data_IF_974158533710
#
_entry.id   IF_974158533710
#
_cell.length_a   1.000
_cell.length_b   1.000
_cell.length_c   1.000
_cell.angle_alpha   90.00
_cell.angle_beta   90.00
_cell.angle_gamma   90.00
#
_symmetry.space_group_name_H-M   'P 1'
#
loop_
_entity.id
_entity.type
_entity.pdbx_description
1 polymer ?
#
# COMPACT_ATOMS: atom_id res chain seq x y z
N UNK A 1 1.17 3.69 0.38
CA UNK A 1 1.68 2.78 1.68
C UNK A 1 1.45 3.36 2.70
N UNK A 2 1.15 2.99 3.75
CA UNK A 2 1.08 3.30 4.95
C UNK A 2 -0.35 4.25 5.90
N UNK A 3 -1.46 4.16 5.14
CA UNK A 3 -2.35 3.86 6.62
C UNK A 3 -2.08 2.33 7.06
N UNK A 4 -2.94 2.58 8.37
CA UNK A 4 -2.74 1.35 9.05
C UNK A 4 -3.03 -0.33 8.60
N UNK A 5 -2.55 -0.72 8.39
CA UNK A 5 -2.39 -2.25 8.14
C UNK A 5 -2.19 -2.45 6.42
N UNK A 6 -1.74 -0.86 5.83
CA UNK A 6 -0.92 -0.89 4.59
C UNK A 6 -0.03 -0.74 4.53
N UNK A 7 0.86 -1.74 4.87
CA UNK A 7 2.83 -2.01 4.61
C UNK A 7 3.48 -2.63 3.52
N UNK A 8 2.10 -3.07 2.44
CA UNK A 8 2.86 -3.47 1.14
C UNK A 8 2.02 -1.60 0.36
N UNK A 9 2.55 -1.63 -0.85
CA UNK A 9 2.12 -0.96 -1.89
C UNK A 9 1.01 -1.06 -2.20
N UNK A 10 -0.33 0.03 -2.36
CA UNK A 10 -1.63 -0.29 -2.49
C UNK A 10 -2.53 -0.73 -4.03
N UNK A 11 -3.30 -0.91 -4.00
CA UNK A 11 -3.82 -1.65 -5.81
C UNK A 11 -5.03 -0.28 -5.64
N UNK A 12 -5.36 0.54 -5.24
CA UNK A 12 -6.09 1.60 -5.25
C UNK A 12 -5.64 2.94 -4.98
N UNK A 13 -6.31 3.97 -5.64
CA UNK A 13 -5.63 5.74 -5.69
C UNK A 13 -6.68 5.93 -4.33
N UNK A 14 -6.53 7.05 -3.44
CA UNK A 14 -7.20 7.79 -3.24
C UNK A 14 -7.84 9.52 -3.11
N UNK A 15 -9.28 9.55 -3.26
CA UNK A 15 -9.67 10.76 -3.68
C UNK A 15 -9.48 11.44 -2.10
N UNK A 16 -8.09 11.86 -1.61
CA UNK A 16 -7.98 12.46 0.06
C UNK A 16 -9.13 14.09 0.13
N UNK A 17 -9.81 14.05 1.36
CA UNK A 17 -11.06 14.70 1.22
C UNK A 17 -10.52 15.78 2.61
N UNK A 18 -10.85 17.05 3.30
CA UNK A 18 -10.93 17.04 4.35
C UNK A 18 -11.75 16.31 5.17
N UNK A 19 -11.66 16.51 6.39
CA UNK A 19 -13.05 15.23 7.32
C UNK A 19 -14.08 15.79 7.24
N UNK A 20 -14.33 16.82 7.21
CA UNK A 20 -15.81 17.70 6.66
C UNK A 20 -16.36 17.47 5.49
N UNK A 21 -15.70 16.24 4.42
CA UNK A 21 -16.48 16.21 3.03
C UNK A 21 -17.25 14.96 3.41
N UNK A 22 -17.28 14.22 4.79
CA UNK A 22 -18.13 13.41 4.63
C UNK A 22 -19.31 13.95 4.42
N UNK A 23 -20.63 12.69 4.12
CA UNK A 23 -21.96 12.93 3.50
C UNK A 23 -21.87 13.75 1.77
N UNK A 24 -20.70 14.07 1.30
CA UNK A 24 -20.53 14.54 0.07
C UNK A 24 -21.73 12.79 -1.08
N UNK A 25 -22.21 13.19 -2.25
CA UNK A 25 -22.77 12.79 -2.73
C UNK A 25 -21.54 11.57 -3.79
N UNK A 26 -21.57 10.06 -3.90
CA UNK A 26 -20.72 9.39 -4.57
C UNK A 26 -21.52 8.80 -5.90
N UNK A 27 -21.23 9.17 -6.75
CA UNK A 27 -21.40 8.46 -8.07
C UNK A 27 -21.04 7.47 -8.63
N UNK A 28 -21.61 6.72 -9.43
CA UNK A 28 -20.65 5.35 -10.50
C UNK A 28 -19.94 5.91 -11.79
N UNK A 29 -18.53 6.07 -11.98
CA UNK A 29 -17.92 6.30 -13.01
C UNK A 29 -18.66 5.60 -14.40
N UNK A 30 -18.95 4.45 -14.40
CA UNK A 30 -19.42 3.73 -15.16
C UNK A 30 -20.85 2.73 -14.52
N UNK A 31 -21.98 2.67 -15.36
CA UNK A 31 -22.70 1.66 -15.47
C UNK A 31 -22.07 0.26 -14.69
N UNK A 32 -22.98 -0.24 -14.00
CA UNK A 32 -23.04 -1.99 -14.39
C UNK A 32 -23.54 -2.83 -13.23
N UNK A 33 -23.54 -3.85 -12.77
CA UNK A 33 -23.85 -4.56 -11.74
C UNK A 33 -23.03 -4.99 -10.40
N UNK A 34 -23.52 -4.19 -9.11
CA UNK A 34 -23.28 -4.60 -8.00
C UNK A 34 -22.89 -6.34 -7.72
N UNK A 35 -21.47 -6.39 -7.76
CA UNK A 35 -21.23 -7.91 -7.78
C UNK A 35 -21.29 -8.27 -6.16
N UNK A 36 -20.70 -7.21 -5.28
CA UNK A 36 -20.52 -7.36 -4.02
C UNK A 36 -20.25 -6.33 -2.90
N UNK A 37 -20.61 -6.27 -2.00
CA UNK A 37 -20.68 -5.70 -0.73
C UNK A 37 -19.95 -6.05 0.10
N UNK A 38 -18.93 -5.23 0.79
CA UNK A 38 -18.49 -5.45 2.52
C UNK A 38 -18.83 -4.44 3.22
N UNK A 39 -19.39 -4.80 4.42
CA UNK A 39 -19.80 -3.51 5.65
C UNK A 39 -18.46 -3.50 6.42
N UNK A 40 -18.06 -2.85 6.85
CA UNK A 40 -17.28 -2.47 7.92
C UNK A 40 -18.20 -1.70 9.01
N UNK A 41 -18.38 -2.77 9.98
CA UNK A 41 -18.93 -1.88 10.92
C UNK A 41 -17.97 -1.17 11.87
N UNK A 42 -19.07 0.11 12.25
CA UNK A 42 -18.49 0.82 13.18
C UNK A 42 -19.64 0.80 15.23
N UNK A 43 -19.13 1.58 15.71
CA UNK A 43 -19.70 1.15 17.09
C UNK A 43 -21.39 2.03 16.75
N UNK A 44 -21.59 3.19 15.74
CA UNK A 44 -22.41 3.96 15.73
C UNK A 44 -22.87 4.18 14.03
N UNK A 45 -22.13 3.02 13.16
CA UNK A 45 -22.53 3.02 11.64
C UNK A 45 -21.84 2.22 11.03
N UNK A 46 -22.20 1.80 9.76
CA UNK A 46 -21.61 0.74 8.47
C UNK A 46 -21.51 1.87 7.46
N UNK A 47 -20.13 1.60 7.14
CA UNK A 47 -19.65 1.93 5.78
C UNK A 47 -19.23 0.65 4.97
N UNK A 48 -19.15 0.78 3.51
CA UNK A 48 -18.69 -0.32 2.94
C UNK A 48 -17.92 -0.27 1.64
N UNK A 49 -17.56 -1.49 1.19
CA UNK A 49 -16.70 -1.22 -0.18
C UNK A 49 -17.59 -2.33 -0.70
N UNK A 50 -17.68 -1.44 -2.70
CA UNK A 50 -18.65 -2.05 -3.00
C UNK A 50 -18.13 -2.26 -4.46
N UNK A 51 -18.01 -3.30 -4.66
CA UNK A 51 -17.62 -3.77 -6.20
C UNK A 51 -18.68 -3.79 -7.56
N UNK A 52 -18.26 -3.26 -8.53
CA UNK A 52 -18.80 -2.93 -9.79
C UNK A 52 -18.81 -3.42 -11.27
N UNK A 53 -19.32 -4.58 -11.63
CA UNK A 53 -19.09 -5.26 -12.71
C UNK A 53 -19.66 -4.77 -13.85
N UNK A 54 -18.40 -3.98 -14.64
CA UNK A 54 -18.70 -3.37 -15.85
C UNK A 54 -18.98 -3.82 -17.19
N UNK A 55 -17.91 -5.07 -17.26
CA UNK A 55 -17.99 -6.25 -18.22
C UNK A 55 -17.76 -7.70 -17.65
N UNK A 56 -17.34 -8.45 -18.43
CA UNK A 56 -16.97 -9.86 -18.01
C UNK A 56 -15.36 -9.88 -17.13
N UNK A 57 -14.88 -8.69 -17.83
CA UNK A 57 -12.54 -8.89 -17.44
C UNK A 57 -13.15 -7.66 -16.51
N UNK A 58 -13.80 -6.44 -16.41
CA UNK A 58 -13.52 -5.79 -15.39
C UNK A 58 -14.76 -4.76 -14.54
N UNK A 59 -13.98 -4.93 -13.48
CA UNK A 59 -14.40 -3.90 -12.37
C UNK A 59 -13.93 -3.03 -11.24
N UNK A 60 -14.50 -2.40 -11.43
CA UNK A 60 -14.38 -1.06 -10.43
C UNK A 60 -14.45 -1.32 -9.09
N UNK A 61 -14.17 -1.00 -7.78
CA UNK A 61 -14.23 -0.72 -6.57
C UNK A 61 -14.65 0.31 -5.94
N UNK A 62 -15.62 0.86 -4.75
CA UNK A 62 -15.15 1.64 -4.40
C UNK A 62 -15.30 1.73 -2.65
N UNK A 63 -14.47 1.86 -2.03
CA UNK A 63 -14.48 2.08 -0.41
C UNK A 63 -14.91 3.13 0.56
N UNK A 64 -14.86 2.70 1.46
CA UNK A 64 -14.79 4.19 2.56
C UNK A 64 -16.41 5.20 1.70
N UNK A 65 -17.93 4.48 1.87
CA UNK A 65 -18.77 4.95 1.54
C UNK A 65 -20.16 4.55 2.47
N UNK A 66 -20.96 4.92 2.83
CA UNK A 66 -22.80 5.07 3.09
C UNK A 66 -23.30 4.72 2.05
N UNK A 67 -23.31 3.34 1.76
CA UNK A 67 -24.30 2.98 -0.15
C UNK A 67 -26.09 3.31 0.75
N UNK A 68 -26.40 3.60 -0.50
CA UNK A 68 -27.77 4.51 -0.47
C UNK A 68 -28.76 2.57 -0.18
N UNK A 69 -29.53 2.74 1.33
CA UNK A 69 -30.02 1.74 1.27
C UNK A 69 -30.91 0.82 0.06
N UNK A 70 -31.25 1.60 -0.80
CA UNK A 70 -32.30 0.91 -2.01
C UNK A 70 -31.45 -0.03 -2.90
N UNK A 71 -29.61 -0.05 -2.41
CA UNK A 71 -28.82 -0.77 -3.67
C UNK A 71 -28.15 -2.17 -2.87
N UNK A 72 -28.03 -2.83 -3.27
CA UNK A 72 -27.97 -4.16 -3.08
C UNK A 72 -27.19 -5.14 -4.37
N UNK A 73 -26.66 -6.30 -3.71
CA UNK A 73 -25.60 -7.47 -4.82
C UNK A 73 -27.03 -8.00 -5.30
N UNK A 74 -26.34 -7.85 -7.19
CA UNK A 74 -27.60 -7.90 -8.15
C UNK A 74 -28.04 -6.73 -9.02
N UNK A 75 -28.09 -5.85 -8.12
CA UNK A 75 -29.00 -4.41 -8.70
C UNK A 75 -27.75 -4.10 -9.63
N UNK A 76 -28.36 -3.57 -11.24
CA UNK A 76 -28.25 -2.58 -11.96
C UNK A 76 -27.98 -1.30 -12.18
N UNK A 77 -26.33 -0.89 -11.88
CA UNK A 77 -26.43 0.99 -11.96
C UNK A 77 -26.39 1.84 -13.56
N UNK A 78 -26.42 2.81 -13.29
CA UNK A 78 -26.27 3.39 -14.24
C UNK A 78 -24.96 4.27 -14.21
N UNK A 79 -23.82 5.06 -15.07
CA UNK A 79 -23.42 5.84 -14.74
C UNK A 79 -24.03 6.93 -14.84
N UNK A 80 -23.21 7.71 -14.14
CA UNK A 80 -23.53 9.27 -12.73
C UNK A 80 -24.65 8.51 -12.02
N UNK A 81 -25.28 7.27 -11.96
CA UNK A 81 -25.95 7.24 -10.93
C UNK A 81 -25.42 7.28 -9.12
N UNK A 82 -26.37 7.79 -8.83
CA UNK A 82 -25.80 8.01 -7.28
C UNK A 82 -25.99 6.99 -6.10
N UNK A 83 -24.35 6.37 -5.53
CA UNK A 83 -24.51 5.42 -4.94
C UNK A 83 -24.30 5.39 -3.56
N UNK A 84 -24.19 6.78 -3.12
CA UNK A 84 -23.95 6.89 -1.72
C UNK A 84 -23.62 7.76 -1.21
N UNK A 85 -23.44 8.16 -0.02
CA UNK A 85 -22.08 9.30 0.69
C UNK A 85 -20.68 9.00 1.03
N UNK A 86 -19.80 9.62 0.59
CA UNK A 86 -18.34 9.47 1.34
C UNK A 86 -18.59 9.29 2.64
N UNK A 87 -18.09 8.27 3.24
CA UNK A 87 -18.22 8.01 5.12
C UNK A 87 -16.98 8.89 5.72
N UNK A 88 -17.79 8.79 6.82
CA UNK A 88 -17.07 9.76 7.92
C UNK A 88 -16.08 8.81 8.86
N UNK A 89 -16.24 7.87 8.35
CA UNK A 89 -15.16 6.96 9.26
C UNK A 89 -13.62 6.92 9.09
N UNK A 90 -13.30 7.18 7.33
CA UNK A 90 -12.14 7.21 6.94
C UNK A 90 -11.76 8.55 6.17
N UNK A 91 -10.41 8.57 6.24
CA UNK A 91 -9.51 9.76 5.74
C UNK A 91 -9.49 10.05 4.43
N UNK A 92 -10.02 9.29 3.46
CA UNK A 92 -9.88 8.95 2.03
C UNK A 92 -11.27 8.53 1.66
N UNK A 93 -11.67 8.38 0.39
CA UNK A 93 -12.83 7.29 -0.45
C UNK A 93 -11.66 6.76 -1.47
N UNK A 94 -11.77 5.80 -1.48
CA UNK A 94 -10.77 4.61 -2.20
C UNK A 94 -11.80 4.18 -3.99
N UNK A 95 -10.86 3.99 -4.82
CA UNK A 95 -11.25 3.96 -5.69
C UNK A 95 -10.00 2.91 -6.57
N UNK A 96 -10.79 1.93 -6.80
CA UNK A 96 -9.92 0.83 -7.55
C UNK A 96 -10.33 0.34 -9.01
N UNK A 97 -9.46 -0.34 -9.48
CA UNK A 97 -10.12 -1.07 -11.06
C UNK A 97 -9.37 -2.44 -10.94
N UNK A 98 -10.00 -3.58 -11.52
CA UNK A 98 -9.77 -4.81 -11.22
C UNK A 98 -9.61 -5.34 -12.93
N UNK A 99 -8.99 -5.24 -13.41
CA UNK A 99 -8.50 -5.93 -15.14
C UNK A 99 -8.06 -7.27 -15.22
N UNK A 100 -9.00 -8.09 -15.10
CA UNK A 100 -8.98 -9.50 -15.62
C UNK A 100 -8.04 -10.10 -16.84
N UNK A 101 -8.01 -9.20 -17.46
CA UNK A 101 -7.10 -9.21 -18.81
C UNK A 101 -5.59 -8.67 -18.41
N UNK A 102 -5.18 -8.50 -17.38
CA UNK A 102 -3.91 -7.96 -17.08
C UNK A 102 -3.66 -9.25 -15.30
N UNK A 103 -2.37 -9.25 -15.21
CA UNK A 103 -1.54 -10.35 -14.49
C UNK A 103 -0.51 -9.45 -13.73
N UNK A 104 -0.76 -9.02 -13.20
CA UNK A 104 0.12 -8.51 -12.06
C UNK A 104 1.41 -9.45 -12.00
N UNK A 105 2.88 -9.34 -12.06
CA UNK A 105 4.02 -10.29 -11.93
C UNK A 105 4.62 -9.95 -10.80
N UNK A 106 3.54 -10.41 -9.38
CA UNK A 106 3.87 -10.82 -8.57
C UNK A 106 4.92 -11.85 -8.35
N UNK A 107 6.29 -11.99 -7.52
CA UNK A 107 6.90 -13.25 -7.49
C UNK A 107 5.66 -14.57 -7.10
N UNK A 108 5.21 -14.40 -6.19
CA UNK A 108 4.53 -15.33 -5.56
C UNK A 108 2.96 -15.12 -5.47
N UNK A 109 2.14 -15.63 -6.76
CA UNK A 109 0.96 -14.90 -6.98
C UNK A 109 0.05 -15.59 -5.82
N UNK A 110 0.04 -16.64 -5.58
CA UNK A 110 -0.57 -17.36 -4.98
C UNK A 110 -0.76 -16.93 -3.32
N UNK A 111 -0.20 -15.76 -2.65
CA UNK A 111 -0.06 -14.82 -1.57
C UNK A 111 -1.64 -13.73 -1.78
N UNK A 112 -1.78 -13.55 -2.76
CA UNK A 112 -2.35 -12.19 -3.25
C UNK A 112 -3.94 -12.49 -3.56
N UNK A 113 -4.85 -11.55 -3.06
CA UNK A 113 -6.01 -11.43 -3.44
C UNK A 113 -6.48 -10.89 -4.85
N UNK A 114 -7.64 -11.15 -5.13
CA UNK A 114 -8.15 -11.02 -6.67
C UNK A 114 -7.72 -9.34 -7.05
N UNK A 115 -8.41 -8.25 -5.68
CA UNK A 115 -7.73 -6.93 -6.21
C UNK A 115 -6.27 -6.50 -6.51
N UNK A 116 -5.76 -7.10 -5.66
CA UNK A 116 -3.78 -7.51 -6.17
C UNK A 116 -3.51 -8.02 -7.68
N UNK A 117 -3.83 -9.28 -7.58
CA UNK A 117 -3.53 -9.58 -8.83
C UNK A 117 -4.11 -9.04 -10.25
N UNK A 118 -5.05 -8.29 -10.16
CA UNK A 118 -5.94 -7.80 -11.15
C UNK A 118 -6.19 -6.33 -10.88
N UNK A 119 -5.21 -5.76 -10.15
CA UNK A 119 -5.51 -4.19 -10.05
C UNK A 119 -4.78 -3.78 -11.03
N UNK A 120 -5.42 -2.36 -11.54
CA UNK A 120 -4.72 -1.42 -12.31
C UNK A 120 -5.18 0.02 -11.93
N UNK A 121 -4.36 0.88 -12.98
CA UNK A 121 -4.60 2.23 -12.94
C UNK A 121 -6.07 2.29 -13.03
N UNK A 122 -6.67 3.12 -12.54
CA UNK A 122 -8.38 3.20 -12.34
C UNK A 122 -8.43 4.42 -13.59
N UNK A 123 -7.51 5.82 -13.12
CA UNK A 123 -8.16 7.02 -13.86
C UNK A 123 -7.81 6.99 -15.50
N UNK A 124 -7.37 6.02 -16.34
CA UNK A 124 -6.99 6.02 -17.46
C UNK A 124 -8.44 5.23 -18.29
N UNK A 125 -9.41 4.63 -17.49
CA UNK A 125 -10.60 4.54 -17.72
C UNK A 125 -11.65 5.49 -17.94
N UNK A 126 -11.60 6.62 -17.32
CA UNK A 126 -12.26 7.99 -17.58
C UNK A 126 -12.78 8.29 -19.36
N UNK A 127 -13.99 8.32 -19.50
CA UNK A 127 -13.54 9.55 -21.11
C UNK A 127 -12.89 10.60 -21.08
N UNK A 128 -12.65 11.41 -22.01
CA UNK A 128 -12.28 12.89 -21.92
C UNK A 128 -13.75 13.63 -21.63
N UNK A 129 -13.52 14.60 -20.98
CA UNK A 129 -12.27 15.71 -20.90
C UNK A 129 -12.29 15.15 -18.94
N UNK A 130 -12.71 14.41 -18.72
CA UNK A 130 -12.52 13.52 -16.99
C UNK A 130 -11.64 13.14 -16.94
N UNK A 131 -10.99 12.29 -17.96
CA UNK A 131 -9.56 11.70 -17.38
C UNK A 131 -8.27 12.67 -17.38
N UNK A 132 -8.17 13.88 -18.24
CA UNK A 132 -7.55 14.71 -18.61
C UNK A 132 -7.38 15.70 -16.94
N UNK A 133 -8.63 15.82 -16.65
CA UNK A 133 -9.15 17.00 -15.45
C UNK A 133 -8.76 15.85 -14.05
N UNK A 134 -8.48 15.05 -14.16
CA UNK A 134 -8.27 13.64 -13.08
C UNK A 134 -6.61 13.54 -12.84
N UNK A 135 -6.44 13.37 -14.16
CA UNK A 135 -4.74 13.43 -14.12
C UNK A 135 -4.14 14.53 -13.65
N UNK A 136 -4.73 15.94 -14.26
CA UNK A 136 -4.18 16.80 -13.53
C UNK A 136 -4.49 17.11 -12.23
N UNK A 137 -5.26 16.17 -11.48
CA UNK A 137 -5.14 16.59 -9.88
C UNK A 137 -4.06 15.33 -9.22
N UNK A 138 -3.57 14.64 -10.00
CA UNK A 138 -2.31 13.69 -9.67
C UNK A 138 -0.56 14.58 -9.25
N UNK A 139 -0.34 14.69 -7.60
CA UNK A 139 0.85 15.40 -7.20
C UNK A 139 1.83 14.42 -7.49
N UNK A 140 1.66 13.00 -8.07
CA UNK A 140 3.03 12.07 -8.56
C UNK A 140 4.05 13.15 -9.65
N UNK A 141 5.25 13.21 -9.05
CA UNK A 141 6.57 14.08 -10.03
C UNK A 141 6.78 12.70 -11.31
N UNK A 142 7.34 13.66 -12.22
CA UNK A 142 7.16 12.70 -13.70
C UNK A 142 6.05 12.59 -14.25
N UNK A 143 6.06 12.13 -15.53
CA UNK A 143 5.61 11.73 -16.27
C UNK A 143 4.45 10.29 -16.20
N UNK A 144 5.15 9.33 -15.52
CA UNK A 144 4.19 8.32 -14.91
C UNK A 144 3.63 8.91 -13.83
N UNK A 145 1.91 8.92 -13.72
CA UNK A 145 0.94 9.50 -13.40
C UNK A 145 0.03 7.79 -12.98
N UNK A 146 0.15 7.39 -13.12
CA UNK A 146 -0.61 5.75 -12.66
C UNK A 146 0.07 5.44 -11.27
N UNK A 147 1.10 5.24 -11.26
CA UNK A 147 2.31 4.81 -10.45
C UNK A 147 2.49 3.36 -10.45
N UNK A 148 2.76 2.71 -9.27
CA UNK A 148 2.74 1.05 -9.46
C UNK A 148 2.47 0.51 -8.43
N UNK A 149 2.42 -0.87 -7.59
CA UNK A 149 1.64 -1.19 -6.31
C UNK A 149 2.98 -2.82 -6.52
N UNK A 150 2.77 -3.40 -7.36
CA UNK A 150 3.75 -4.63 -7.60
C UNK A 150 5.29 -4.25 -7.83
N UNK A 151 6.19 -4.53 -6.86
CA UNK A 151 7.21 -3.79 -7.26
C UNK A 151 8.43 -5.46 -7.15
N UNK A 152 7.40 -6.23 -6.94
CA UNK A 152 8.56 -7.53 -6.87
C UNK A 152 9.13 -7.95 -8.19
N UNK A 153 10.63 -8.26 -7.94
CA UNK A 153 11.37 -8.69 -8.42
C UNK A 153 12.25 -10.07 -8.15
N UNK A 154 11.98 -11.30 -8.98
CA UNK A 154 12.65 -12.71 -8.21
C UNK A 154 14.65 -12.13 -8.50
N UNK A 155 15.06 -12.76 -7.46
CA UNK A 155 16.10 -12.77 -7.37
C UNK A 155 17.11 -11.17 -6.48
N UNK A 156 16.15 -10.74 -6.30
CA UNK A 156 16.56 -9.10 -6.13
C UNK A 156 16.05 -8.62 -4.73
N UNK A 157 15.93 -7.57 -3.58
CA UNK A 157 15.38 -7.16 -2.94
C UNK A 157 14.06 -6.29 -3.10
N UNK A 158 13.90 -5.14 -4.06
CA UNK A 158 12.80 -4.59 -4.59
C UNK A 158 11.12 -5.67 -4.53
N UNK A 159 10.52 -5.09 -3.52
CA UNK A 159 8.92 -5.50 -3.88
C UNK A 159 8.56 -6.03 -2.25
N UNK A 160 7.53 -6.76 -1.67
CA UNK A 160 7.04 -6.79 -0.57
C UNK A 160 7.68 -8.44 -0.38
N UNK A 161 8.12 -8.63 1.12
CA UNK A 161 8.12 -9.70 1.76
C UNK A 161 7.36 -10.14 2.81
N UNK A 162 6.99 -11.30 3.35
CA UNK A 162 6.22 -11.63 4.48
C UNK A 162 7.23 -12.51 5.02
N UNK A 163 7.08 -12.34 6.69
CA UNK A 163 7.75 -13.00 8.15
C UNK A 163 7.49 -14.42 7.90
N UNK A 164 8.64 -15.30 7.75
CA UNK A 164 8.70 -17.03 7.23
C UNK A 164 7.92 -17.56 8.26
N UNK A 165 7.37 -16.99 9.67
CA UNK A 165 6.75 -17.45 10.91
C UNK A 165 4.91 -16.76 10.08
N UNK A 166 4.92 -16.01 9.37
CA UNK A 166 3.69 -15.66 9.39
C UNK A 166 2.40 -16.82 9.46
N UNK A 167 1.29 -16.80 9.41
CA UNK A 167 0.25 -17.36 9.40
C UNK A 167 0.17 -17.97 7.91
N UNK A 168 -0.54 -19.36 7.33
CA UNK A 168 -0.31 -19.94 6.20
C UNK A 168 -0.83 -18.93 4.92
N UNK A 169 -1.76 -18.01 5.73
CA UNK A 169 -2.36 -17.51 4.77
C UNK A 169 -2.21 -15.90 5.49
N UNK A 170 -1.43 -15.04 5.13
CA UNK A 170 -0.78 -14.22 6.20
C UNK A 170 -1.89 -12.63 5.50
N UNK A 171 -2.27 -12.96 4.36
CA UNK A 171 -2.90 -11.67 3.78
C UNK A 171 -4.98 -12.07 3.86
N UNK A 172 -4.82 -12.95 4.79
CA UNK A 172 -6.28 -13.64 4.68
C UNK A 172 -6.55 -13.51 6.61
N UNK A 173 -5.54 -12.69 6.94
CA UNK A 173 -5.56 -12.89 8.86
C UNK A 173 -6.37 -11.10 8.94
N UNK A 174 -6.43 -10.72 10.24
CA UNK A 174 -6.65 -9.77 10.69
C UNK A 174 -5.11 -8.56 11.33
N UNK A 175 -5.07 -7.54 10.94
CA UNK A 175 -3.12 -7.36 10.64
C UNK A 175 -2.75 -7.63 9.78
N UNK A 176 -2.90 -8.25 8.79
CA UNK A 176 -2.24 -8.99 7.61
C UNK A 176 -0.69 -7.83 7.33
N UNK A 177 -1.07 -6.74 7.68
CA UNK A 177 0.34 -5.97 7.29
C UNK A 177 1.28 -6.68 8.62
N UNK A 178 1.05 -6.32 9.28
CA UNK A 178 2.30 -6.71 10.49
C UNK A 178 3.33 -7.32 10.14
N UNK A 179 2.97 -8.86 9.17
CA UNK A 179 3.91 -9.72 8.79
C UNK A 179 4.75 -9.65 7.68
N UNK A 180 4.42 -7.73 7.24
CA UNK A 180 5.23 -7.36 5.59
C UNK A 180 6.06 -6.55 6.02
N UNK A 181 6.57 -6.56 5.12
CA UNK A 181 8.33 -5.66 4.84
C UNK A 181 8.24 -5.36 3.33
N UNK A 182 8.24 -3.97 2.97
CA UNK A 182 8.07 -3.94 1.38
C UNK A 182 9.41 -2.93 1.25
N UNK A 183 10.03 -2.96 0.62
CA UNK A 183 11.17 -1.95 -0.47
C UNK A 183 10.24 -1.56 -1.22
N UNK A 184 10.44 -0.02 -1.89
CA UNK A 184 9.54 0.21 -2.94
C UNK A 184 10.06 1.66 -3.24
N UNK A 185 8.91 2.30 -4.24
CA UNK A 185 9.42 3.59 -4.19
C UNK A 185 8.54 4.75 -3.54
N UNK A 186 8.80 5.70 -3.72
CA UNK A 186 7.79 6.69 -3.07
C UNK A 186 6.70 6.66 -4.04
N UNK A 187 5.49 7.46 -3.61
CA UNK A 187 4.10 7.34 -4.78
C UNK A 187 4.00 8.80 -5.14
N UNK A 188 4.88 9.73 -4.47
CA UNK A 188 4.65 11.14 -4.98
C UNK A 188 5.86 11.29 -5.69
N UNK A 189 6.90 10.91 -5.42
CA UNK A 189 8.52 11.06 -5.73
C UNK A 189 9.23 9.36 -6.41
N UNK A 190 8.96 8.71 -7.08
CA UNK A 190 9.74 8.02 -7.73
C UNK A 190 10.88 7.55 -7.77
N UNK A 191 11.25 8.44 -7.17
CA UNK A 191 13.19 8.38 -7.45
C UNK A 191 13.57 7.88 -6.00
N UNK A 192 12.57 8.30 -5.15
CA UNK A 192 13.08 8.38 -3.48
C UNK A 192 13.00 6.33 -3.02
N UNK A 193 13.84 5.91 -3.20
CA UNK A 193 13.59 4.70 -1.87
C UNK A 193 12.47 4.71 -0.68
N UNK A 194 11.81 3.78 -0.12
CA UNK A 194 10.89 3.61 0.90
C UNK A 194 10.71 2.20 1.01
N UNK A 195 11.50 2.00 2.34
CA UNK A 195 10.80 0.89 3.32
C UNK A 195 9.53 1.08 4.35
N UNK A 196 9.12 -0.08 4.28
CA UNK A 196 8.07 -0.05 4.81
C UNK A 196 7.64 -1.19 5.97
N UNK A 197 7.69 -0.94 7.56
CA UNK A 197 7.83 -1.95 8.11
C UNK A 197 6.40 -2.01 8.49
N UNK A 198 5.51 -3.77 9.27
CA UNK A 198 4.75 -3.96 9.12
C UNK A 198 4.60 -3.64 11.11
N UNK A 199 3.07 -3.71 11.33
CA UNK A 199 3.09 -3.20 12.43
C UNK A 199 3.27 -4.06 13.70
N UNK A 200 4.03 -4.90 13.94
CA UNK A 200 4.36 -5.81 14.93
C UNK A 200 5.89 -6.24 14.55
N UNK A 201 6.57 -5.20 13.36
CA UNK A 201 7.92 -5.11 13.62
C UNK A 201 8.52 -4.83 14.77
N UNK A 202 9.17 -5.25 15.75
CA UNK A 202 9.34 -5.40 17.04
C UNK A 202 10.14 -4.13 17.15
N UNK A 203 9.20 -3.03 18.55
CA UNK A 203 9.91 -2.36 19.12
C UNK A 203 9.89 -3.11 20.32
N UNK A 204 11.13 -3.22 21.22
CA UNK A 204 11.75 -4.10 21.86
C UNK A 204 10.80 -3.45 22.79
N UNK A 205 9.88 -4.13 24.33
CA UNK A 205 10.10 -4.24 25.92
C UNK A 205 11.67 -3.58 26.14
N UNK A 206 12.07 -2.76 26.67
CA UNK A 206 12.70 -2.85 27.55
C UNK A 206 14.46 -2.11 26.87
N UNK A 207 14.25 -1.62 25.68
CA UNK A 207 15.82 -0.73 24.99
C UNK A 207 15.31 0.63 24.89
N UNK A 208 15.72 1.66 25.51
CA UNK A 208 14.76 2.82 25.18
C UNK A 208 15.83 3.53 23.91
N UNK A 209 16.76 2.62 23.49
CA UNK A 209 16.74 3.02 21.73
C UNK A 209 16.13 2.43 20.93
N UNK A 210 15.03 1.50 21.34
CA UNK A 210 14.90 0.09 19.78
C UNK A 210 13.45 0.46 19.46
N UNK A 211 13.20 1.86 19.73
CA UNK A 211 12.01 2.08 19.55
C UNK A 211 11.84 2.65 18.08
N UNK A 212 11.92 1.58 16.89
CA UNK A 212 11.30 1.98 15.50
C UNK A 212 10.06 1.69 15.31
N UNK A 213 9.06 2.42 15.69
CA UNK A 213 7.59 1.91 15.45
C UNK A 213 7.42 1.30 14.09
N UNK A 214 6.36 0.38 13.49
CA UNK A 214 6.09 0.52 12.24
C UNK A 214 5.53 1.82 11.45
N UNK A 215 5.86 1.58 9.69
CA UNK A 215 5.72 2.50 9.60
C UNK A 215 6.28 2.84 8.21
N UNK A 216 5.97 3.73 7.55
CA UNK A 216 7.27 4.18 6.27
C UNK A 216 8.27 5.03 6.44
N UNK A 217 9.45 4.56 5.68
CA UNK A 217 10.56 5.29 5.92
C UNK A 217 11.29 5.94 4.69
N UNK A 218 11.75 7.01 4.91
CA UNK A 218 12.91 7.26 3.26
C UNK A 218 14.39 6.50 4.08
N UNK A 219 15.14 6.77 2.55
CA UNK A 219 16.64 5.85 3.04
C UNK A 219 17.37 7.43 2.97
N UNK A 220 18.59 6.87 3.09
CA UNK A 220 19.87 8.01 3.07
C UNK A 220 20.30 8.05 1.53
N UNK A 221 20.59 9.33 1.11
CA UNK A 221 21.01 9.49 -0.36
C UNK A 221 22.21 8.38 -1.11
N UNK A 222 22.12 8.38 -2.20
CA UNK A 222 23.55 7.26 -2.82
C UNK A 222 23.17 5.73 -2.39
N UNK A 223 21.93 5.97 -1.19
CA UNK A 223 21.82 4.24 -0.75
C UNK A 223 21.34 2.91 -2.22
N UNK A 224 22.12 1.94 -1.93
CA UNK A 224 22.17 0.82 -3.06
C UNK A 224 20.71 0.67 -3.26
N UNK A 225 19.98 0.76 -4.48
CA UNK A 225 18.65 0.86 -5.00
C UNK A 225 18.00 -0.98 -4.50
N UNK A 226 17.24 -0.92 -4.15
CA UNK A 226 16.66 -2.46 -3.65
C UNK A 226 16.66 -3.55 -4.97
N UNK A 227 16.25 -2.70 -6.16
CA UNK A 227 16.20 -3.85 -7.34
C UNK A 227 17.82 -4.51 -7.89
N UNK A 228 19.00 -3.84 -7.22
CA UNK A 228 20.54 -4.34 -7.20
C UNK A 228 20.94 -4.97 -6.02
N UNK A 229 20.11 -5.10 -5.06
CA UNK A 229 20.57 -5.85 -4.13
C UNK A 229 20.64 -7.61 -4.55
N UNK A 230 21.22 -8.28 -4.19
CA UNK A 230 21.07 -9.80 -4.64
C UNK A 230 21.61 -10.18 -3.62
N UNK A 231 21.82 -12.27 -3.66
CA UNK A 231 22.86 -12.96 -2.78
C UNK A 231 23.91 -12.50 -2.65
N UNK A 232 24.44 -11.83 -3.86
CA UNK A 232 25.67 -11.70 -3.66
C UNK A 232 26.37 -10.47 -3.28
N UNK A 233 25.19 -9.52 -2.62
CA UNK A 233 25.40 -8.11 -1.95
C UNK A 233 26.38 -8.32 -1.08
N UNK A 234 25.55 -9.52 -0.47
CA UNK A 234 25.81 -9.48 1.11
C UNK A 234 24.76 -8.60 2.37
N UNK A 235 25.60 -8.39 3.40
CA UNK A 235 24.43 -7.24 4.13
C UNK A 235 24.26 -5.70 3.91
N UNK A 236 23.68 -5.26 3.49
CA UNK A 236 23.42 -3.68 3.19
C UNK A 236 22.45 -3.20 4.30
N UNK A 237 22.87 -1.75 4.34
CA UNK A 237 22.18 -0.72 5.36
C UNK A 237 21.82 0.20 5.09
N UNK A 238 20.42 0.69 5.54
CA UNK A 238 19.91 1.42 5.14
C UNK A 238 19.56 2.18 6.24
N UNK A 239 19.39 3.47 6.45
CA UNK A 239 19.35 4.41 7.43
C UNK A 239 17.88 4.82 7.39
N UNK A 240 17.38 4.78 8.66
CA UNK A 240 15.40 4.76 8.03
C UNK A 240 15.12 6.53 8.94
N UNK A 241 14.50 7.59 7.81
CA UNK A 241 14.25 8.46 8.22
C UNK A 241 12.89 8.65 8.09
N UNK A 242 12.12 9.33 9.06
CA UNK A 242 10.79 9.97 9.58
C UNK A 242 10.51 10.61 8.23
N UNK A 243 9.07 10.95 8.02
CA UNK A 243 8.56 12.41 7.60
C UNK A 243 8.80 13.42 8.46
N UNK A 244 9.14 14.48 7.75
CA UNK A 244 9.26 16.30 8.17
C UNK A 244 7.84 16.77 8.17
N UNK A 245 7.69 17.18 9.31
CA UNK A 245 6.22 18.17 9.65
C UNK A 245 5.20 17.76 10.04
N UNK A 246 4.53 17.76 10.42
CA UNK A 246 3.09 17.62 10.78
C UNK A 246 2.27 18.05 9.47
N UNK A 247 1.91 17.53 8.91
CA UNK A 247 1.08 18.05 7.71
C UNK A 247 1.25 18.83 6.53
N UNK A 248 2.62 18.41 6.44
CA UNK A 248 2.94 18.40 5.43
C UNK A 248 2.70 17.60 3.90
N UNK A 249 2.40 17.84 2.23
CA UNK A 249 1.86 17.07 1.56
C UNK A 249 2.51 17.89 0.27
N UNK A 250 3.29 16.99 -0.38
CA UNK A 250 3.31 15.11 0.02
C UNK A 250 4.59 15.49 0.79
N UNK A 251 4.70 14.09 1.81
CA UNK A 251 5.81 14.22 2.80
C UNK A 251 6.90 14.26 2.67
N UNK A 252 8.01 14.98 2.88
CA UNK A 252 9.30 15.03 2.53
C UNK A 252 10.10 14.21 3.46
N UNK A 253 11.47 14.10 3.48
CA UNK A 253 12.74 13.40 4.30
C UNK A 253 12.86 14.59 5.83
N UNK A 254 11.71 13.92 6.37
CA UNK A 254 12.72 14.28 8.41
C UNK A 254 13.81 13.60 8.77
N UNK A 255 14.04 13.59 10.04
CA UNK A 255 15.31 13.28 11.03
C UNK A 255 14.88 11.44 10.65
N UNK A 256 16.66 11.13 11.19
CA UNK A 256 17.12 9.99 11.09
C UNK A 256 16.73 9.46 12.15
N UNK A 257 15.40 8.48 12.12
CA UNK A 257 15.06 7.49 13.20
C UNK A 257 15.81 6.20 13.41
N UNK A 258 16.50 5.85 12.72
CA UNK A 258 17.40 4.89 12.89
C UNK A 258 18.13 3.84 11.74
N UNK A 259 18.53 2.55 11.60
CA UNK A 259 19.03 2.29 11.04
C UNK A 259 18.42 0.53 10.82
N UNK A 260 18.70 0.37 9.46
CA UNK A 260 17.91 -1.08 8.91
C UNK A 260 18.63 -1.87 8.38
N UNK A 261 18.84 -3.03 8.32
CA UNK A 261 20.00 -4.08 7.90
C UNK A 261 19.72 -5.38 7.57
N UNK A 262 19.62 -6.06 5.85
CA UNK A 262 19.27 -6.55 5.43
C UNK A 262 20.26 -7.08 4.63
N UNK A 263 20.13 -8.76 4.42
CA UNK A 263 20.89 -9.39 3.56
C UNK A 263 19.77 -10.61 2.91
N UNK A 264 19.98 -10.72 1.85
CA UNK A 264 19.82 -11.67 1.19
C UNK A 264 20.49 -12.73 0.86
N UNK A 265 19.98 -14.14 1.66
CA UNK A 265 20.41 -15.15 2.10
C UNK A 265 20.06 -16.00 0.76
N UNK A 266 18.92 -15.86 0.08
CA UNK A 266 18.96 -16.84 -1.06
C UNK A 266 17.66 -15.60 -1.98
N UNK A 267 17.61 -16.14 -3.56
CA UNK A 267 16.55 -15.30 -4.15
C UNK A 267 15.34 -15.05 -3.68
N UNK A 268 14.68 -15.95 -2.84
CA UNK A 268 13.40 -15.80 -2.18
C UNK A 268 13.50 -15.89 -1.08
N UNK A 269 14.87 -15.36 0.18
CA UNK A 269 15.02 -15.62 1.49
C UNK A 269 16.37 -14.22 1.98
N UNK A 270 15.17 -13.24 3.00
CA UNK A 270 16.27 -12.19 3.32
C UNK A 270 16.01 -12.18 4.75
N UNK A 271 17.42 -12.27 5.30
CA UNK A 271 17.61 -11.71 6.88
C UNK A 271 17.27 -10.43 7.43
N UNK A 272 16.74 -9.98 8.37
CA UNK A 272 16.59 -8.60 8.91
C UNK A 272 16.82 -8.04 9.99
N UNK A 273 17.02 -7.18 9.87
CA UNK A 273 16.94 -6.40 11.65
C UNK A 273 16.99 -4.50 11.40
N UNK A 274 15.97 -4.06 11.96
CA UNK A 274 16.17 -2.39 12.11
C UNK A 274 16.46 -2.07 14.20
N UNK A 275 17.17 -1.01 13.97
CA UNK A 275 17.82 -0.49 15.08
C UNK A 275 17.53 0.46 15.19
N UNK A 276 16.98 1.29 16.44
CA UNK A 276 16.56 3.00 16.89
C UNK A 276 18.04 3.91 16.70
N UNK A 277 19.09 3.63 16.11
CA UNK A 277 20.38 3.76 15.88
C UNK A 277 20.72 5.14 15.01
N UNK A 278 20.24 6.00 15.41
CA UNK A 278 20.58 7.34 14.30
C UNK A 278 22.06 7.99 14.13
N UNK A 279 22.77 7.13 14.93
CA UNK A 279 24.45 7.75 15.14
C UNK A 279 25.41 6.56 14.41
N UNK A 280 24.83 5.60 14.66
CA UNK A 280 25.98 4.58 13.97
C UNK A 280 25.82 4.07 12.63
N UNK A 281 26.77 3.64 11.58
CA UNK A 281 26.55 3.65 10.03
C UNK A 281 26.76 2.14 10.07
N UNK A 282 26.79 1.26 10.51
CA UNK A 282 26.89 -0.20 10.27
C UNK A 282 26.62 -0.39 12.13
N UNK A 283 26.10 -1.99 11.81
CA UNK A 283 25.84 -3.19 12.69
C UNK A 283 25.65 -3.87 12.43
N UNK A 284 25.58 -5.28 12.96
CA UNK A 284 25.75 -6.96 12.84
C UNK A 284 23.96 -6.98 13.30
N UNK A 285 23.80 -8.09 12.74
CA UNK A 285 23.01 -8.91 12.58
C UNK A 285 22.99 -9.27 14.62
N UNK A 286 22.11 -9.30 15.46
CA UNK A 286 22.26 -10.05 16.74
C UNK A 286 21.01 -11.73 16.53
N UNK A 287 20.84 -12.17 17.91
CA UNK A 287 19.94 -13.07 17.89
C UNK A 287 18.48 -12.73 17.43
N UNK A 288 18.00 -11.73 17.48
CA UNK A 288 16.97 -10.82 17.01
C UNK A 288 16.40 -10.77 15.56
N UNK A 289 17.32 -11.34 14.81
CA UNK A 289 16.91 -11.21 13.34
C UNK A 289 16.00 -11.87 12.84
N UNK A 290 15.09 -11.12 12.01
CA UNK A 290 13.96 -11.82 11.22
C UNK A 290 14.45 -12.48 10.50
N UNK A 291 12.85 -13.55 9.81
CA UNK A 291 13.49 -14.22 8.07
C UNK A 291 12.15 -13.59 7.75
N UNK A 292 12.46 -13.12 6.43
CA UNK A 292 11.44 -12.60 5.49
C UNK A 292 11.55 -13.54 4.00
N UNK A 293 9.77 -14.01 3.55
CA UNK A 293 10.51 -15.13 2.37
C UNK A 293 9.48 -14.24 1.29
N UNK A 294 9.59 -14.80 0.21
CA UNK A 294 8.81 -14.44 -0.87
C UNK A 294 8.45 -15.51 -1.54
#
# INVERSE_FOLDING_TARGET
>A
MSPPGHTAPTDHIYFVHEWRSAGRPVYAPAGGKILWTQPFKWPDGVEHSVDIGVTRTCTYYMAHLVLDENLKVGDYVQAGQRLGVISRYAAAFDLGVMNRNLLQPFVNPKRYGYTQLYGDSPLKYFAEPYRSQLYAKVRREGEDKDGRFCYDQRGRLIGTWVEENAPPDPFKVPDWGRYQLSFAYDVYRPTLIRISLGDDFPALPGDPLSLLPAGLYFVQDGAVPPENVTPASGKVTYYLYGEAGAGQFPPTRGERRGLFIVQMLSEDRIKVEAFGDTTSTTREFTSRARIYVR
#
